data_IF_946356206050
#
_entry.id   IF_946356206050
#
_cell.length_a   1.000
_cell.length_b   1.000
_cell.length_c   1.000
_cell.angle_alpha   90.00
_cell.angle_beta   90.00
_cell.angle_gamma   90.00
#
_symmetry.space_group_name_H-M   'P 1'
#
loop_
_entity.id
_entity.type
_entity.pdbx_description
1 polymer ?
#
# COMPACT_ATOMS: atom_id res chain seq x y z
N UNK A 1 14.50 -18.49 10.92
CA UNK A 1 13.84 -17.62 11.55
C UNK A 1 12.53 -18.22 11.86
N UNK A 2 12.24 -18.94 13.35
CA UNK A 2 10.63 -19.67 13.62
C UNK A 2 9.45 -18.71 13.48
N UNK A 3 8.48 -18.29 12.71
CA UNK A 3 7.76 -17.49 12.62
C UNK A 3 6.31 -18.06 13.87
N UNK A 4 6.51 -17.37 15.25
CA UNK A 4 5.62 -17.75 15.58
C UNK A 4 4.00 -18.06 15.37
N UNK A 5 3.69 -18.96 14.74
CA UNK A 5 2.43 -18.96 14.03
C UNK A 5 1.13 -18.72 15.45
N UNK A 6 0.50 -17.53 15.76
CA UNK A 6 -0.71 -17.42 16.25
C UNK A 6 -1.80 -18.14 16.23
N UNK A 7 -1.79 -19.48 16.33
CA UNK A 7 -2.76 -20.45 16.38
C UNK A 7 -4.09 -19.77 17.17
N UNK A 8 -4.62 -19.05 16.49
CA UNK A 8 -5.81 -18.73 17.33
C UNK A 8 -6.76 -20.19 17.51
N UNK A 9 -6.67 -19.99 18.80
CA UNK A 9 -7.52 -21.53 19.36
C UNK A 9 -8.91 -21.24 19.89
N UNK A 10 -9.91 -21.76 18.85
CA UNK A 10 -11.23 -21.78 19.67
C UNK A 10 -11.42 -21.98 21.12
N UNK A 11 -11.45 -21.55 21.97
CA UNK A 11 -11.34 -22.10 23.30
C UNK A 11 -10.94 -23.40 23.71
N UNK A 12 -10.41 -23.92 24.69
CA UNK A 12 -9.91 -25.31 24.82
C UNK A 12 -11.28 -26.34 24.16
N UNK A 13 -10.89 -26.68 23.05
CA UNK A 13 -11.28 -28.02 22.56
C UNK A 13 -12.49 -27.22 21.16
N UNK A 14 -12.00 -26.33 20.71
CA UNK A 14 -12.47 -25.83 19.14
C UNK A 14 -11.45 -26.67 18.02
N UNK A 15 -12.44 -26.22 17.12
CA UNK A 15 -10.95 -26.87 15.57
C UNK A 15 -10.17 -25.15 15.70
N UNK A 16 -9.29 -25.96 14.53
CA UNK A 16 -8.36 -24.96 14.65
C UNK A 16 -8.10 -24.78 12.94
N UNK A 17 -7.10 -23.74 12.66
CA UNK A 17 -6.97 -23.46 11.17
C UNK A 17 -5.65 -22.88 11.15
N UNK A 18 -5.01 -23.38 10.13
CA UNK A 18 -3.16 -23.23 9.75
C UNK A 18 -3.45 -22.70 8.30
N UNK A 19 -3.31 -21.62 7.75
CA UNK A 19 -3.09 -21.74 6.35
C UNK A 19 -1.81 -20.77 5.66
N UNK A 20 -1.52 -22.40 4.42
CA UNK A 20 -0.11 -22.74 4.01
C UNK A 20 -0.65 -21.85 2.42
N UNK A 21 0.11 -20.63 2.33
CA UNK A 21 0.47 -20.05 1.15
C UNK A 21 1.39 -20.89 -0.01
N UNK A 22 1.15 -21.59 -1.23
CA UNK A 22 2.13 -21.79 -2.26
C UNK A 22 3.65 -21.17 -2.05
N UNK A 23 4.67 -21.80 -1.76
CA UNK A 23 5.85 -20.95 -1.89
C UNK A 23 6.42 -20.40 -2.94
N UNK A 24 6.58 -19.67 -2.72
CA UNK A 24 7.37 -18.05 -3.67
C UNK A 24 7.10 -16.77 -3.14
N UNK A 25 7.20 -15.69 -4.48
CA UNK A 25 6.81 -14.71 -4.30
C UNK A 25 5.79 -14.31 -5.17
N UNK A 26 4.69 -13.41 -5.00
CA UNK A 26 3.12 -13.45 -5.58
C UNK A 26 3.52 -11.98 -6.44
N UNK A 27 2.60 -11.82 -7.41
CA UNK A 27 3.03 -10.52 -7.98
C UNK A 27 1.43 -10.14 -8.12
N UNK A 28 1.63 -8.53 -8.23
CA UNK A 28 0.18 -7.45 -8.32
C UNK A 28 -0.51 -8.03 -9.28
N UNK A 29 -1.98 -8.38 -9.42
CA UNK A 29 -2.81 -8.90 -10.29
C UNK A 29 -2.90 -10.51 -10.44
N UNK A 30 -1.71 -10.78 -10.00
CA UNK A 30 -1.48 -12.49 -10.00
C UNK A 30 -2.62 -13.40 -9.23
N UNK A 31 -2.65 -14.50 -9.61
CA UNK A 31 -2.91 -15.99 -8.19
C UNK A 31 -1.99 -15.54 -6.90
N UNK A 32 -3.38 -15.57 -6.10
CA UNK A 32 -2.49 -16.17 -5.08
C UNK A 32 -3.13 -17.13 -4.43
N UNK A 33 -2.34 -18.97 -4.35
CA UNK A 33 -2.78 -19.89 -4.08
C UNK A 33 -2.22 -20.12 -2.91
N UNK A 34 -2.81 -21.53 -2.00
CA UNK A 34 -2.53 -22.07 -0.74
C UNK A 34 -3.97 -23.17 -0.56
N UNK A 35 -3.55 -23.28 0.72
CA UNK A 35 -4.42 -24.86 1.40
C UNK A 35 -4.70 -24.04 2.34
N UNK A 36 -6.32 -23.87 3.11
CA UNK A 36 -6.83 -23.40 4.28
C UNK A 36 -6.30 -25.33 5.27
N UNK A 37 -6.25 -25.54 6.34
CA UNK A 37 -5.92 -26.53 6.89
C UNK A 37 -6.72 -26.65 7.77
N UNK A 38 -8.04 -27.29 8.36
CA UNK A 38 -8.29 -27.28 9.41
C UNK A 38 -8.40 -28.47 10.38
N UNK A 39 -8.67 -28.64 11.32
CA UNK A 39 -8.56 -29.71 12.33
C UNK A 39 -9.23 -29.48 13.28
N UNK A 40 -10.61 -30.87 13.24
CA UNK A 40 -12.19 -30.50 14.48
C UNK A 40 -11.10 -30.95 15.76
N UNK A 41 -11.98 -30.38 16.53
CA UNK A 41 -12.02 -30.25 18.01
C UNK A 41 -12.23 -31.02 18.62
N UNK A 42 -12.84 -31.09 19.81
CA UNK A 42 -13.14 -32.32 20.92
C UNK A 42 -14.63 -32.70 20.54
N UNK A 43 -15.53 -31.90 19.61
CA UNK A 43 -16.88 -32.14 18.77
C UNK A 43 -16.97 -32.14 17.60
N UNK A 44 -18.00 -32.16 16.79
CA UNK A 44 -18.18 -31.99 15.39
C UNK A 44 -18.60 -30.54 15.80
N UNK A 45 -18.18 -29.63 14.65
CA UNK A 45 -18.52 -28.25 14.21
C UNK A 45 -18.93 -28.14 12.99
N UNK A 46 -19.91 -26.91 12.89
CA UNK A 46 -20.27 -26.59 11.38
C UNK A 46 -19.77 -25.38 10.86
N UNK A 47 -19.21 -25.75 10.40
CA UNK A 47 -18.30 -24.65 9.58
C UNK A 47 -19.42 -23.86 8.12
N UNK A 48 -19.02 -22.33 8.69
CA UNK A 48 -20.57 -21.47 7.97
C UNK A 48 -19.59 -21.11 6.88
N UNK A 49 -18.39 -20.42 7.04
CA UNK A 49 -17.36 -19.89 6.25
C UNK A 49 -15.87 -20.17 6.61
N UNK A 50 -15.00 -19.65 5.35
CA UNK A 50 -13.52 -19.25 5.19
C UNK A 50 -13.16 -18.15 4.78
N UNK A 51 -12.58 -17.23 5.28
CA UNK A 51 -12.64 -15.94 4.50
C UNK A 51 -10.72 -15.55 4.84
N UNK A 52 -10.68 -14.86 3.98
CA UNK A 52 -9.12 -14.85 3.64
C UNK A 52 -9.11 -13.16 3.55
N UNK A 53 -8.25 -12.78 3.96
CA UNK A 53 -8.65 -11.03 4.28
C UNK A 53 -7.49 -11.21 3.78
N UNK A 54 -6.75 -9.52 3.06
CA UNK A 54 -5.67 -8.94 2.85
C UNK A 54 -5.15 -8.28 3.44
N UNK A 55 -4.24 -8.26 4.50
CA UNK A 55 -3.88 -7.16 5.08
C UNK A 55 -2.77 -6.30 5.32
N UNK A 56 -2.64 -4.86 5.43
CA UNK A 56 -1.17 -4.54 5.33
C UNK A 56 -1.11 -3.59 6.85
N UNK A 57 0.07 -3.18 6.84
CA UNK A 57 0.22 -1.91 7.83
C UNK A 57 0.62 -0.57 6.99
N UNK A 58 -0.09 -0.16 7.63
CA UNK A 58 -0.33 1.37 7.02
C UNK A 58 0.26 2.75 7.87
N UNK A 59 0.81 3.65 7.30
CA UNK A 59 1.09 4.66 7.98
C UNK A 59 0.12 6.00 7.93
N UNK A 60 -0.43 6.64 8.96
CA UNK A 60 -0.97 8.00 8.61
C UNK A 60 -0.72 9.13 9.43
N UNK A 61 -0.34 10.05 8.08
CA UNK A 61 0.14 11.74 8.71
C UNK A 61 -0.76 11.72 9.32
N UNK A 62 -0.56 12.66 10.42
CA UNK A 62 -1.76 14.08 11.00
C UNK A 62 -0.62 15.30 11.73
N UNK A 63 -1.49 16.00 11.82
CA UNK A 63 -0.91 17.32 12.29
C UNK A 63 -0.44 16.85 13.88
N UNK A 64 -0.69 16.12 14.25
CA UNK A 64 0.40 15.72 15.51
C UNK A 64 1.35 14.91 15.62
N UNK A 65 1.47 14.13 14.13
CA UNK A 65 2.53 13.20 13.87
C UNK A 65 1.94 11.77 13.14
N UNK A 66 3.32 11.15 13.05
CA UNK A 66 2.61 9.83 12.88
C UNK A 66 1.92 9.08 13.44
N UNK A 67 0.88 7.74 12.95
CA UNK A 67 0.23 7.24 13.18
C UNK A 67 0.27 5.73 12.48
N UNK A 68 0.90 4.45 13.15
CA UNK A 68 0.82 3.52 12.44
C UNK A 68 -0.67 2.50 12.87
N UNK A 69 -1.00 1.71 11.39
CA UNK A 69 -2.30 1.26 11.55
C UNK A 69 -2.66 -0.39 10.72
N UNK A 70 -3.65 -1.22 10.61
CA UNK A 70 -3.87 -2.06 10.00
C UNK A 70 -4.95 -1.81 9.42
N UNK A 71 -4.88 -2.20 7.76
CA UNK A 71 -5.93 -1.92 7.05
C UNK A 71 -6.17 -3.46 5.90
N UNK A 72 -7.76 -4.05 6.44
CA UNK A 72 -7.83 -5.18 5.57
C UNK A 72 -8.51 -4.05 4.58
N UNK A 73 -7.09 -4.74 2.85
CA UNK A 73 -7.68 -3.88 1.77
C UNK A 73 -8.40 -5.28 0.82
N UNK A 74 -7.92 -6.15 0.77
CA UNK A 74 -9.70 -7.50 0.06
C UNK A 74 -10.24 -8.50 0.78
N UNK A 75 -10.92 -9.16 0.52
CA UNK A 75 -11.56 -9.93 1.62
C UNK A 75 -11.98 -11.28 0.00
N UNK A 76 -11.99 -12.63 0.64
CA UNK A 76 -12.13 -13.65 -0.39
C UNK A 76 -12.92 -15.04 0.53
N UNK A 77 -14.08 -15.03 0.07
CA UNK A 77 -14.47 -16.63 0.79
C UNK A 77 -14.09 -17.91 0.04
N UNK A 78 -13.46 -18.59 0.77
CA UNK A 78 -12.53 -19.79 -0.16
C UNK A 78 -13.67 -21.26 0.08
N UNK A 79 -14.19 -21.03 0.93
CA UNK A 79 -15.29 -22.20 1.58
C UNK A 79 -16.04 -22.50 2.67
N UNK A 80 -16.48 -23.46 2.93
CA UNK A 80 -17.83 -23.19 4.28
C UNK A 80 -18.70 -23.91 3.90
N UNK A 81 -19.81 -24.18 4.66
CA UNK A 81 -21.06 -24.88 4.91
C UNK A 81 -20.93 -26.40 4.63
N UNK A 82 -20.08 -26.95 5.61
CA UNK A 82 -19.70 -28.68 5.80
C UNK A 82 -19.65 -28.32 7.22
N UNK A 83 -20.08 -29.50 7.86
CA UNK A 83 -19.67 -30.40 8.77
C UNK A 83 -18.02 -30.77 9.17
N UNK A 84 -17.71 -30.15 10.23
CA UNK A 84 -15.97 -30.93 10.53
C UNK A 84 -16.23 -31.71 11.62
N UNK A 85 -15.99 -33.39 11.98
CA UNK A 85 -16.43 -33.71 12.58
C UNK A 85 -14.99 -34.00 13.49
N UNK A 86 -15.22 -34.32 15.08
CA UNK A 86 -13.72 -34.17 16.01
C UNK A 86 -12.63 -35.43 15.64
N UNK A 87 -11.69 -34.37 15.47
CA UNK A 87 -10.50 -34.62 15.20
C UNK A 87 -10.26 -34.84 13.48
N UNK A 88 -11.22 -34.30 12.80
CA UNK A 88 -11.56 -34.82 11.51
C UNK A 88 -10.24 -33.57 10.83
N UNK A 89 -8.82 -33.86 10.06
CA UNK A 89 -7.99 -33.15 9.08
C UNK A 89 -8.81 -32.56 7.90
N UNK A 90 -9.65 -31.57 7.52
CA UNK A 90 -9.86 -31.00 6.02
C UNK A 90 -9.15 -29.93 5.39
N UNK A 91 -8.74 -30.10 4.46
CA UNK A 91 -7.81 -29.17 3.79
C UNK A 91 -9.09 -28.69 1.93
N UNK A 92 -8.73 -27.02 2.25
CA UNK A 92 -9.75 -26.22 1.11
C UNK A 92 -8.95 -25.49 0.62
N UNK A 93 -8.52 -26.11 -0.68
CA UNK A 93 -7.12 -25.78 -1.59
C UNK A 93 -8.11 -24.32 -1.79
N UNK A 94 -7.40 -22.87 -2.10
CA UNK A 94 -7.75 -21.84 -3.07
C UNK A 94 -6.70 -21.48 -4.35
N UNK A 95 -7.36 -20.29 -4.62
CA UNK A 95 -6.86 -19.45 -5.56
C UNK A 95 -7.48 -18.31 -5.97
N UNK A 96 -7.02 -17.51 -5.56
CA UNK A 96 -7.73 -15.36 -5.42
C UNK A 96 -6.34 -14.99 -6.35
N UNK A 97 -7.25 -13.58 -6.88
CA UNK A 97 -6.44 -12.71 -7.79
C UNK A 97 -6.10 -11.77 -6.39
N UNK A 98 -5.12 -11.51 -6.42
CA UNK A 98 -4.27 -10.05 -6.02
C UNK A 98 -4.74 -8.93 -6.67
N UNK A 99 -4.97 -7.83 -5.72
CA UNK A 99 -5.30 -6.57 -6.49
C UNK A 99 -3.73 -5.67 -6.96
N UNK A 100 -4.12 -5.66 -8.43
CA UNK A 100 -3.45 -4.82 -9.31
C UNK A 100 -2.35 -3.96 -8.39
N UNK A 101 -2.87 -3.38 -7.15
CA UNK A 101 -2.17 -2.41 -6.79
C UNK A 101 -1.65 -2.69 -4.81
N UNK A 102 -1.85 -4.11 -5.36
CA UNK A 102 -1.08 -5.09 -4.11
C UNK A 102 0.44 -4.57 -4.14
N UNK A 103 0.95 -4.08 -2.67
CA UNK A 103 2.14 -3.29 -2.62
C UNK A 103 3.32 -4.19 -2.64
N UNK A 104 4.29 -4.08 -3.01
CA UNK A 104 5.39 -4.72 -3.25
C UNK A 104 6.19 -4.88 -1.97
N UNK A 105 6.52 -6.30 -1.57
CA UNK A 105 7.11 -6.23 -0.12
C UNK A 105 8.86 -6.56 -0.14
N UNK A 106 9.41 -6.67 -1.35
CA UNK A 106 10.45 -7.73 -2.21
C UNK A 106 11.10 -6.87 -3.03
N UNK A 107 12.47 -6.43 -3.72
CA UNK A 107 12.83 -6.09 -4.45
C UNK A 107 14.53 -6.89 -4.80
N UNK A 108 14.14 -7.62 -5.95
CA UNK A 108 15.46 -8.59 -6.26
C UNK A 108 15.74 -9.50 -4.78
N UNK A 109 14.77 -9.84 -4.21
CA UNK A 109 15.01 -10.50 -3.14
C UNK A 109 15.52 -9.92 -1.71
N UNK A 110 15.22 -8.19 -2.43
CA UNK A 110 15.73 -7.82 -0.84
C UNK A 110 14.41 -7.07 0.20
N UNK A 111 13.95 -7.11 1.40
CA UNK A 111 12.97 -7.08 1.83
C UNK A 111 12.61 -5.37 1.81
N UNK A 112 11.79 -4.75 1.82
CA UNK A 112 11.37 -3.47 1.10
C UNK A 112 10.91 -2.82 2.87
N UNK A 113 10.74 -3.51 3.75
CA UNK A 113 10.37 -2.75 5.09
C UNK A 113 8.51 -3.09 4.69
N UNK A 114 8.56 -3.42 4.22
CA UNK A 114 6.83 -3.78 3.72
C UNK A 114 5.99 -4.98 4.58
N UNK A 115 5.06 -4.78 5.15
CA UNK A 115 4.37 -5.65 5.62
C UNK A 115 2.91 -6.17 5.40
N UNK A 116 2.44 -7.11 4.90
CA UNK A 116 1.63 -7.70 4.31
C UNK A 116 1.40 -9.14 4.87
N UNK A 117 0.55 -9.29 5.02
CA UNK A 117 -0.50 -10.54 5.36
C UNK A 117 -1.75 -11.11 4.76
N UNK A 118 -1.97 -12.08 4.82
CA UNK A 118 -2.61 -13.35 4.43
C UNK A 118 -3.72 -13.40 5.90
N UNK A 119 -4.63 -12.95 6.64
CA UNK A 119 -5.74 -13.36 7.92
C UNK A 119 -6.80 -14.30 7.09
N UNK A 120 -6.42 -14.87 8.29
CA UNK A 120 -7.88 -16.66 7.84
C UNK A 120 -8.62 -16.44 9.11
N UNK A 121 -9.97 -16.36 8.32
CA UNK A 121 -10.69 -16.02 9.53
C UNK A 121 -11.90 -17.56 9.27
N UNK A 122 -12.51 -18.53 10.46
CA UNK A 122 -12.86 -19.47 10.20
C UNK A 122 -14.41 -19.50 10.96
N UNK A 123 -15.50 -19.28 10.66
CA UNK A 123 -16.72 -18.74 11.20
C UNK A 123 -17.65 -20.31 11.40
N UNK A 124 -17.73 -20.29 12.64
CA UNK A 124 -18.23 -21.62 13.61
C UNK A 124 -19.54 -21.05 14.03
N UNK A 125 -20.45 -21.81 13.47
CA UNK A 125 -21.99 -21.91 14.34
C UNK A 125 -21.88 -22.01 15.61
N UNK A 126 -22.31 -21.11 16.33
CA UNK A 126 -22.63 -21.13 17.96
C UNK A 126 -20.86 -21.15 18.27
N UNK A 127 -19.83 -21.27 18.31
CA UNK A 127 -18.48 -20.89 19.01
C UNK A 127 -18.40 -19.24 18.50
N UNK A 128 -17.13 -19.12 19.13
CA UNK A 128 -16.25 -18.27 18.85
C UNK A 128 -15.61 -18.49 17.46
N UNK A 129 -15.02 -17.87 16.73
CA UNK A 129 -14.41 -17.50 15.26
C UNK A 129 -13.00 -17.57 15.78
N UNK A 130 -12.40 -18.40 15.14
CA UNK A 130 -11.00 -19.03 14.70
C UNK A 130 -9.75 -18.07 13.76
N UNK A 131 -8.93 -18.08 13.89
CA UNK A 131 -8.23 -16.69 12.93
C UNK A 131 -6.54 -17.80 12.81
N UNK A 132 -5.49 -17.38 11.89
CA UNK A 132 -4.17 -17.24 11.58
C UNK A 132 -3.82 -16.20 10.72
N UNK A 133 -2.49 -15.75 10.90
CA UNK A 133 -2.30 -14.76 10.12
C UNK A 133 -0.90 -15.48 9.20
N UNK A 134 -0.74 -14.82 7.96
CA UNK A 134 0.57 -15.64 7.13
C UNK A 134 0.95 -14.83 6.84
N UNK A 135 2.77 -14.22 6.44
CA UNK A 135 3.23 -13.21 6.29
C UNK A 135 2.79 -13.37 4.37
N UNK A 136 2.68 -12.07 3.62
CA UNK A 136 2.57 -12.07 2.14
C UNK A 136 3.92 -11.87 1.50
N UNK A 137 4.39 -12.68 0.35
CA UNK A 137 5.52 -11.85 0.10
C UNK A 137 5.07 -11.46 -1.40
N UNK A 138 5.23 -10.57 -1.62
CA UNK A 138 4.89 -9.55 -3.33
C UNK A 138 6.18 -8.93 -3.85
N UNK A 139 6.44 -9.31 -4.99
CA UNK A 139 7.28 -8.63 -5.95
C UNK A 139 7.04 -7.83 -6.87
N UNK A 140 7.85 -7.18 -7.61
CA UNK A 140 7.56 -5.70 -8.18
C UNK A 140 7.08 -6.89 -9.74
N UNK A 141 6.55 -5.87 -10.07
CA UNK A 141 6.04 -5.70 -12.15
C UNK A 141 7.32 -5.87 -12.71
N UNK A 142 7.39 -6.40 -13.72
CA UNK A 142 8.51 -6.49 -14.25
C UNK A 142 8.93 -5.04 -14.81
N UNK A 143 7.90 -4.22 -15.43
CA UNK A 143 7.51 -2.53 -15.50
C UNK A 143 8.44 -2.03 -14.44
N UNK A 144 7.68 -2.44 -13.31
CA UNK A 144 8.36 -1.69 -11.79
C UNK A 144 10.04 -1.71 -11.93
N UNK A 145 10.26 -3.08 -11.62
CA UNK A 145 12.16 -3.49 -12.02
C UNK A 145 12.83 -2.49 -12.83
N UNK A 146 12.16 -2.62 -14.18
CA UNK A 146 13.10 -1.91 -15.25
C UNK A 146 12.95 -0.28 -14.73
N UNK A 147 11.98 0.38 -14.65
CA UNK A 147 12.17 1.43 -13.84
C UNK A 147 13.11 1.78 -12.55
N UNK A 148 12.66 1.17 -11.74
CA UNK A 148 13.92 1.57 -10.67
C UNK A 148 15.25 0.91 -10.56
N UNK A 149 15.15 0.18 -11.87
CA UNK A 149 16.50 -0.51 -12.09
C UNK A 149 17.22 0.88 -13.64
N UNK A 150 16.46 1.64 -14.04
CA UNK A 150 17.25 3.03 -14.48
C UNK A 150 17.33 3.98 -13.36
N UNK A 151 16.65 4.41 -12.33
CA UNK A 151 17.17 5.32 -11.49
C UNK A 151 17.71 4.55 -10.85
N UNK A 152 18.17 3.45 -10.54
CA UNK A 152 19.88 3.44 -9.97
C UNK A 152 20.89 3.03 -10.71
N UNK A 153 20.80 3.10 -12.25
CA UNK A 153 21.69 3.22 -13.39
C UNK A 153 22.00 4.55 -13.32
N UNK A 154 20.78 5.55 -13.06
CA UNK A 154 21.43 7.14 -13.18
C UNK A 154 21.98 7.70 -12.48
N UNK A 155 22.25 6.94 -10.99
CA UNK A 155 22.62 7.42 -9.92
C UNK A 155 21.96 7.92 -8.68
N UNK A 156 20.50 7.58 -8.66
CA UNK A 156 19.61 7.55 -7.75
C UNK A 156 19.83 5.95 -6.91
N UNK A 157 19.87 6.33 -5.49
CA UNK A 157 20.22 5.09 -4.09
C UNK A 157 18.51 4.96 -4.04
N UNK A 158 17.94 3.92 -3.45
CA UNK A 158 16.94 3.41 -2.29
C UNK A 158 17.16 3.92 -1.40
N UNK A 159 16.13 4.45 -0.56
CA UNK A 159 16.47 4.76 0.63
C UNK A 159 15.35 3.91 1.60
N UNK A 160 13.40 4.46 1.77
CA UNK A 160 12.86 3.25 2.10
C UNK A 160 11.58 3.21 1.24
N UNK A 161 10.40 2.15 2.10
CA UNK A 161 9.91 2.36 0.94
C UNK A 161 8.73 2.60 2.68
N UNK A 162 7.24 2.71 2.04
CA UNK A 162 6.30 2.80 3.49
C UNK A 162 4.96 2.45 2.23
N UNK A 163 3.50 2.51 3.57
CA UNK A 163 2.49 2.67 2.93
C UNK A 163 1.82 3.80 3.13
N UNK A 164 1.18 4.47 2.49
CA UNK A 164 0.40 6.20 3.28
C UNK A 164 -0.83 5.42 3.27
N UNK A 165 -1.51 6.04 4.22
CA UNK A 165 -3.12 5.72 3.94
C UNK A 165 -3.56 7.09 3.62
N UNK A 166 -3.76 7.11 2.50
CA UNK A 166 -4.58 8.26 1.66
C UNK A 166 -5.19 8.00 0.08
N UNK A 167 -4.83 8.91 -0.42
CA UNK A 167 -5.41 8.90 -2.37
C UNK A 167 -4.78 10.21 -2.34
N UNK A 168 -3.77 9.58 -3.91
CA UNK A 168 -3.10 10.56 -4.89
C UNK A 168 -3.79 11.12 -5.67
N UNK A 169 -4.67 12.25 -5.59
CA UNK A 169 -5.65 13.32 -6.50
C UNK A 169 -5.49 13.11 -7.85
N UNK A 170 -6.75 12.89 -8.50
CA UNK A 170 -6.37 12.78 -9.88
C UNK A 170 -6.18 10.94 -10.94
N UNK A 171 -5.57 10.57 -9.52
CA UNK A 171 -5.55 9.50 -10.00
C UNK A 171 -6.40 8.32 -9.99
N UNK A 172 -5.95 6.67 -10.79
CA UNK A 172 -7.20 5.90 -10.77
C UNK A 172 -7.35 5.03 -9.62
N UNK A 173 -6.63 5.40 -8.53
CA UNK A 173 -6.18 4.63 -7.20
C UNK A 173 -7.09 3.25 -6.86
N UNK A 174 -7.11 2.69 -6.84
CA UNK A 174 -8.20 1.67 -5.97
C UNK A 174 -8.26 1.24 -4.14
N UNK A 175 -7.05 0.88 -4.28
CA UNK A 175 -6.88 0.85 -2.46
C UNK A 175 -6.98 2.01 -1.88
N UNK A 176 -7.52 2.34 -0.29
CA UNK A 176 -7.52 3.30 0.43
C UNK A 176 -5.78 3.37 1.11
N UNK A 177 -5.47 3.20 0.43
CA UNK A 177 -3.54 3.56 0.67
C UNK A 177 -2.38 3.44 -0.71
N UNK A 178 -0.98 3.82 -0.88
CA UNK A 178 -0.56 3.68 -1.82
C UNK A 178 0.91 3.28 -1.15
N UNK A 179 1.52 2.97 -1.73
CA UNK A 179 3.21 2.67 -1.73
C UNK A 179 4.22 4.03 -2.03
N UNK A 180 4.83 4.52 -0.83
CA UNK A 180 5.82 5.10 -1.42
C UNK A 180 7.07 4.21 -1.46
N UNK A 181 7.98 5.05 -2.39
CA UNK A 181 9.46 3.93 -2.48
C UNK A 181 10.19 5.62 -2.91
N UNK A 182 11.13 5.98 -1.96
CA UNK A 182 11.62 6.94 -1.46
C UNK A 182 12.61 6.60 -2.17
N UNK A 183 13.63 7.36 -2.96
CA UNK A 183 14.88 7.82 -3.54
C UNK A 183 15.50 8.92 -3.27
N UNK A 184 16.95 8.17 -3.07
CA UNK A 184 17.72 9.72 -3.01
C UNK A 184 18.13 10.23 -4.04
N UNK A 185 18.15 11.79 -4.33
CA UNK A 185 18.47 11.77 -5.65
C UNK A 185 19.94 11.68 -5.84
N UNK A 186 20.09 11.42 -7.52
CA UNK A 186 21.51 11.45 -7.42
C UNK A 186 22.67 12.98 -7.59
N UNK A 187 24.00 13.16 -7.58
CA UNK A 187 25.19 13.70 -7.57
C UNK A 187 24.39 15.04 -8.25
N UNK A 188 23.66 15.06 -8.96
CA UNK A 188 23.31 16.11 -10.66
C UNK A 188 22.05 16.95 -9.70
N UNK A 189 21.51 15.89 -9.01
CA UNK A 189 20.11 16.53 -8.42
C UNK A 189 19.72 17.08 -7.31
N UNK A 190 20.73 16.68 -6.63
CA UNK A 190 20.82 16.67 -4.78
C UNK A 190 20.82 18.14 -4.35
N UNK A 191 21.18 19.13 -5.14
CA UNK A 191 20.73 20.52 -5.34
C UNK A 191 19.77 21.10 -5.51
N UNK A 192 18.91 20.42 -5.68
CA UNK A 192 17.59 21.18 -6.16
C UNK A 192 16.42 20.22 -5.51
N UNK A 193 16.54 18.68 -4.97
CA UNK A 193 15.86 17.91 -4.22
C UNK A 193 16.04 17.27 -3.16
N UNK A 194 15.30 17.03 -2.04
CA UNK A 194 16.19 16.39 -0.53
C UNK A 194 15.77 14.59 -1.27
N UNK A 195 14.55 14.50 -1.93
CA UNK A 195 14.20 13.17 -2.00
C UNK A 195 13.31 13.01 -3.23
N UNK A 196 13.06 11.90 -3.65
CA UNK A 196 11.82 11.58 -5.20
C UNK A 196 11.13 10.47 -4.11
N UNK A 197 9.69 10.35 -4.05
CA UNK A 197 8.78 9.30 -3.75
C UNK A 197 8.56 8.88 -5.34
N UNK A 198 8.33 7.77 -5.35
CA UNK A 198 7.68 7.21 -6.80
C UNK A 198 7.02 6.24 -5.65
N UNK A 199 5.65 6.68 -7.05
CA UNK A 199 4.16 5.59 -6.27
C UNK A 199 4.17 4.71 -7.99
N UNK A 200 3.51 3.56 -7.81
CA UNK A 200 3.13 2.75 -8.56
C UNK A 200 1.96 2.09 -8.24
N UNK A 201 0.79 3.08 -9.50
CA UNK A 201 -0.26 2.07 -9.52
C UNK A 201 -0.63 1.71 -10.22
N UNK A 202 -0.38 0.17 -10.65
CA UNK A 202 -0.92 -0.99 -11.06
C UNK A 202 -2.26 -1.27 -11.37
N UNK A 203 -2.49 -1.14 -13.32
CA UNK A 203 -4.02 -1.82 -12.78
C UNK A 203 -3.98 -2.86 -14.59
N UNK A 204 -5.18 -3.37 -14.69
CA UNK A 204 -4.66 -4.20 -15.97
C UNK A 204 -4.25 -4.16 -17.00
N UNK A 205 -4.62 -2.59 -17.36
CA UNK A 205 -3.89 -2.16 -18.92
C UNK A 205 -2.95 -1.23 -18.73
N UNK A 206 -2.00 -1.38 -17.42
CA UNK A 206 -0.72 -1.00 -17.41
C UNK A 206 -0.33 -0.02 -15.75
N UNK A 207 0.40 0.69 -15.65
CA UNK A 207 0.89 0.78 -14.59
C UNK A 207 0.80 2.33 -14.65
N UNK A 208 0.22 3.63 -13.79
CA UNK A 208 0.35 4.76 -13.31
C UNK A 208 1.66 5.29 -12.75
N UNK A 209 2.32 5.89 -13.06
CA UNK A 209 3.98 6.02 -12.16
C UNK A 209 3.66 7.05 -11.89
N UNK A 210 3.77 7.88 -10.52
CA UNK A 210 3.64 8.92 -10.13
C UNK A 210 5.00 9.40 -9.12
N UNK A 211 5.55 10.65 -9.79
CA UNK A 211 6.49 10.65 -9.24
C UNK A 211 6.31 12.07 -8.17
N UNK A 212 6.91 12.21 -6.84
CA UNK A 212 6.87 13.51 -5.94
C UNK A 212 8.01 13.71 -5.56
N UNK A 213 8.73 15.36 -5.91
CA UNK A 213 9.74 15.63 -5.04
C UNK A 213 9.30 16.29 -3.93
N UNK A 214 10.34 16.29 -2.79
CA UNK A 214 10.76 16.86 -1.99
C UNK A 214 11.43 18.12 -2.46
N UNK A 215 11.34 19.60 -2.03
CA UNK A 215 12.05 20.36 -2.66
C UNK A 215 12.70 20.92 -1.43
N UNK A 216 14.29 21.48 -1.70
CA UNK A 216 14.74 22.62 -0.86
C UNK A 216 14.29 23.32 -1.10
N UNK A 217 13.28 23.82 0.19
CA UNK A 217 12.76 24.94 0.59
C UNK A 217 14.00 26.39 0.64
N UNK A 218 14.19 27.26 -0.48
CA UNK A 218 14.41 28.53 -0.14
C UNK A 218 14.11 29.61 1.00
N UNK A 219 14.04 30.42 1.61
CA UNK A 219 13.98 31.01 2.71
C UNK A 219 12.64 32.11 2.48
N UNK A 220 12.40 31.81 0.87
CA UNK A 220 11.07 32.58 0.44
C UNK A 220 10.16 31.91 -0.65
N UNK A 221 10.72 30.36 -0.47
CA UNK A 221 9.16 29.59 -1.39
C UNK A 221 8.45 28.28 -0.30
N UNK A 222 7.43 28.55 -0.67
CA UNK A 222 6.60 27.85 0.47
C UNK A 222 6.69 26.75 -0.70
N UNK A 223 7.39 25.24 -0.10
CA UNK A 223 7.93 24.08 -0.82
C UNK A 223 6.37 23.69 -1.00
N UNK A 224 6.33 24.02 -2.60
CA UNK A 224 5.18 22.87 -3.32
C UNK A 224 6.06 21.94 -3.86
N UNK A 225 5.39 20.80 -3.65
CA UNK A 225 5.71 19.49 -4.16
C UNK A 225 5.37 19.32 -5.27
N UNK A 226 6.34 18.73 -6.45
CA UNK A 226 6.55 18.80 -7.94
C UNK A 226 6.18 17.43 -7.69
N UNK A 227 4.64 17.01 -8.67
CA UNK A 227 4.44 15.90 -9.23
C UNK A 227 4.10 15.97 -10.51
N UNK A 228 4.27 14.82 -10.66
CA UNK A 228 4.24 14.33 -12.25
C UNK A 228 3.90 12.48 -12.32
N UNK A 229 2.78 12.60 -13.65
CA UNK A 229 2.20 11.09 -13.79
C UNK A 229 2.57 10.40 -14.85
N UNK A 230 3.00 9.48 -15.19
CA UNK A 230 3.34 9.02 -16.61
C UNK A 230 2.53 7.40 -16.57
N UNK A 231 2.17 7.23 -17.83
CA UNK A 231 1.69 5.73 -17.83
C UNK A 231 1.82 5.13 -18.99
N UNK A 232 2.32 3.87 -18.16
CA UNK A 232 3.34 2.67 -18.68
C UNK A 232 2.49 1.41 -19.03
N UNK A 233 2.78 0.46 -20.41
CA UNK A 233 2.25 -0.74 -20.37
C UNK A 233 2.95 -1.66 -19.53
N UNK A 234 2.41 -2.64 -19.10
CA UNK A 234 3.17 -4.25 -17.96
C UNK A 234 4.27 -4.77 -19.26
N UNK A 235 4.61 -3.96 -20.75
CA UNK A 235 5.09 -5.03 -21.64
C UNK A 235 5.58 -4.27 -22.60
N UNK A 236 5.74 -2.92 -22.07
CA UNK A 236 6.38 -2.03 -23.25
C UNK A 236 7.69 -2.02 -22.70
N UNK A 237 8.24 -1.94 -24.03
CA UNK A 237 9.95 -1.98 -24.07
C UNK A 237 10.35 -0.86 -24.59
N UNK A 238 11.16 -0.20 -23.55
CA UNK A 238 11.52 1.59 -24.01
C UNK A 238 13.04 1.16 -23.48
N UNK A 239 13.89 2.43 -23.98
CA UNK A 239 14.83 2.77 -23.02
C UNK A 239 14.76 3.28 -21.99
N UNK A 240 14.18 2.71 -20.79
CA UNK A 240 13.82 3.46 -19.54
C UNK A 240 15.01 4.60 -19.05
N UNK A 241 16.38 3.98 -19.55
CA UNK A 241 17.29 5.05 -18.52
C UNK A 241 17.01 6.43 -19.16
N UNK A 242 16.75 6.55 -20.72
CA UNK A 242 16.05 7.54 -21.04
C UNK A 242 14.92 8.32 -20.50
N UNK A 243 14.21 7.41 -20.56
CA UNK A 243 12.50 7.99 -20.28
C UNK A 243 12.70 8.26 -18.74
N UNK A 244 13.24 7.85 -17.72
CA UNK A 244 13.38 8.01 -16.46
C UNK A 244 14.40 9.77 -16.23
N UNK A 245 15.17 9.63 -17.04
CA UNK A 245 16.18 10.85 -17.27
C UNK A 245 15.39 12.52 -17.08
N UNK A 246 14.46 11.81 -18.61
CA UNK A 246 13.35 12.73 -19.25
C UNK A 246 11.92 12.99 -18.03
N UNK A 247 12.08 12.29 -17.18
CA UNK A 247 10.99 12.29 -16.13
C UNK A 247 11.76 13.01 -14.74
N UNK A 248 12.93 13.16 -14.26
CA UNK A 248 13.25 13.59 -13.53
C UNK A 248 13.49 14.57 -13.87
N UNK A 249 14.04 15.29 -15.31
CA UNK A 249 14.40 16.77 -15.54
C UNK A 249 12.91 17.68 -15.37
N UNK A 250 11.68 17.08 -16.29
CA UNK A 250 10.58 17.65 -15.79
C UNK A 250 10.09 18.23 -14.24
N UNK A 251 10.61 16.52 -13.71
CA UNK A 251 10.10 17.14 -12.20
C UNK A 251 10.88 18.22 -11.70
N UNK A 252 12.30 18.23 -11.91
CA UNK A 252 13.24 18.96 -11.20
C UNK A 252 12.94 21.12 -12.21
N UNK A 253 12.44 20.80 -13.42
CA UNK A 253 12.12 22.13 -14.11
C UNK A 253 10.47 22.75 -13.42
N UNK A 254 10.13 22.14 -13.33
CA UNK A 254 8.64 22.93 -12.64
C UNK A 254 8.67 23.76 -11.71
N UNK A 255 9.63 23.49 -10.75
CA UNK A 255 9.60 24.25 -9.64
C UNK A 255 10.96 25.51 -9.80
N UNK A 256 11.20 26.10 -10.85
CA UNK A 256 12.03 26.84 -11.47
C UNK A 256 11.01 28.37 -10.82
N UNK A 257 11.69 29.43 -10.72
CA UNK A 257 11.02 30.56 -10.35
C UNK A 257 11.00 30.89 -11.88
N UNK A 258 10.60 30.64 -12.38
CA UNK A 258 10.40 31.21 -14.32
C UNK A 258 8.90 30.44 -15.06
N UNK A 259 8.00 29.75 -14.55
CA UNK A 259 6.95 29.14 -15.18
C UNK A 259 5.62 29.83 -15.47
N UNK A 260 5.59 31.26 -15.58
CA UNK A 260 4.65 31.72 -16.17
C UNK A 260 4.40 31.90 -17.41
N UNK A 261 4.70 31.48 -18.41
CA UNK A 261 4.08 31.75 -20.01
C UNK A 261 2.94 32.13 -19.56
N UNK A 262 2.34 33.17 -19.44
CA UNK A 262 1.19 34.07 -19.54
C UNK A 262 1.41 34.02 -20.89
N UNK A 263 0.24 33.67 -21.10
CA UNK A 263 -0.45 33.84 -23.15
C UNK A 263 -1.33 34.95 -23.05
N UNK A 264 -0.43 36.26 -23.33
CA UNK A 264 -0.74 37.27 -24.14
C UNK A 264 -2.00 37.41 -25.06
N UNK A 265 -3.45 37.26 -24.86
CA UNK A 265 -4.33 37.61 -25.36
C UNK A 265 -5.03 38.48 -25.51
N UNK A 266 -4.63 39.68 -26.09
CA UNK A 266 -4.54 40.81 -26.56
C UNK A 266 -5.92 41.16 -26.93
N UNK A 267 -6.98 42.11 -25.84
CA UNK A 267 -8.37 42.54 -25.73
C UNK A 267 -8.95 43.10 -24.97
N UNK A 268 -9.45 44.90 -25.62
CA UNK A 268 -9.64 46.16 -24.87
C UNK A 268 -10.93 46.13 -24.16
N UNK A 269 -11.24 46.98 -23.41
CA UNK A 269 -11.99 47.73 -23.22
C UNK A 269 -12.66 47.39 -21.76
N UNK A 270 -12.93 48.62 -20.82
CA UNK A 270 -13.64 49.25 -19.77
C UNK A 270 -14.03 49.03 -18.59
N UNK A 271 -13.65 49.91 -17.89
CA UNK A 271 -14.11 50.62 -16.87
C UNK A 271 -15.38 50.47 -15.99
N UNK A 272 -15.01 49.86 -14.59
CA UNK A 272 -15.96 50.53 -13.86
C UNK A 272 -15.52 49.72 -12.43
N UNK A 273 -15.47 50.88 -11.31
CA UNK A 273 -15.20 50.62 -9.86
C UNK A 273 -16.45 49.71 -9.39
N UNK A 274 -15.97 49.40 -8.17
CA UNK A 274 -16.66 48.54 -7.50
C UNK A 274 -16.08 47.85 -6.25
N UNK A 275 -15.89 48.84 -4.92
CA UNK A 275 -15.25 48.01 -4.19
C UNK A 275 -16.00 46.52 -3.52
N UNK A 276 -14.87 45.94 -2.86
CA UNK A 276 -15.38 45.12 -1.75
C UNK A 276 -14.81 43.68 -1.53
N UNK A 277 -13.93 43.59 -0.69
CA UNK A 277 -13.76 41.95 0.30
C UNK A 277 -13.44 40.97 -0.26
N UNK A 278 -12.14 41.24 0.40
CA UNK A 278 -10.87 39.83 0.47
C UNK A 278 -12.19 37.91 0.63
N UNK A 279 -11.53 37.57 0.13
CA UNK A 279 -12.10 35.91 0.19
C UNK A 279 -10.68 35.87 -0.37
N UNK A 280 -10.54 34.13 0.79
CA UNK A 280 -9.15 33.27 0.42
C UNK A 280 -9.03 32.68 -0.62
N UNK A 281 -7.95 32.82 -1.68
CA UNK A 281 -8.09 31.82 -2.54
C UNK A 281 -7.99 30.47 -2.53
N UNK A 282 -8.76 30.08 -3.32
CA UNK A 282 -8.79 28.54 -3.18
C UNK A 282 -7.23 28.37 -4.18
N UNK A 283 -6.26 28.25 -3.22
CA UNK A 283 -5.11 26.95 -3.67
C UNK A 283 -6.01 25.73 -3.78
N UNK A 284 -5.29 25.38 -4.58
CA UNK A 284 -5.79 23.52 -4.72
C UNK A 284 -5.28 22.71 -3.14
N UNK A 285 -5.93 22.54 -2.69
CA UNK A 285 -5.35 21.75 -1.54
C UNK A 285 -5.60 20.39 -2.17
N UNK A 286 -4.40 19.57 -1.90
CA UNK A 286 -3.95 18.66 -1.78
C UNK A 286 -4.51 18.45 0.11
N UNK A 287 -6.02 17.63 -0.27
CA UNK A 287 -7.00 17.86 0.60
C UNK A 287 -5.92 16.29 1.74
N UNK A 288 -4.61 16.51 2.12
CA UNK A 288 -4.38 15.58 3.26
C UNK A 288 -5.53 15.79 4.15
N UNK A 289 -6.48 15.39 3.82
CA UNK A 289 -7.96 15.08 4.46
C UNK A 289 -7.46 14.53 5.90
N UNK A 290 -7.81 15.39 7.10
CA UNK A 290 -7.65 15.19 8.06
C UNK A 290 -9.25 14.84 8.29
N UNK A 291 -9.57 13.76 7.76
CA UNK A 291 -10.38 12.73 8.47
C UNK A 291 -10.17 11.85 9.77
N UNK A 292 -10.25 12.39 10.65
CA UNK A 292 -10.14 12.04 12.28
C UNK A 292 -11.04 10.18 11.45
N UNK A 293 -10.60 9.54 11.77
CA UNK A 293 -10.79 8.13 11.74
C UNK A 293 -12.11 8.14 12.40
N UNK A 294 -13.10 8.35 11.49
CA UNK A 294 -14.75 8.04 10.79
C UNK A 294 -14.19 6.46 10.69
N UNK A 295 -13.84 5.84 11.72
CA UNK A 295 -14.10 4.41 11.22
C UNK A 295 -15.47 4.46 10.57
N UNK A 296 -15.72 4.32 9.38
CA UNK A 296 -17.39 4.19 8.73
C UNK A 296 -17.85 2.59 9.36
N UNK A 297 -18.27 3.13 11.02
CA UNK A 297 -19.16 1.88 11.31
C UNK A 297 -20.29 1.10 10.25
N UNK A 298 -19.71 0.54 9.88
CA UNK A 298 -20.63 -0.57 9.18
C UNK A 298 -20.24 -1.93 9.63
N UNK A 299 -20.91 -2.03 10.68
CA UNK A 299 -20.82 -3.20 11.55
C UNK A 299 -19.91 -3.36 12.86
N UNK A 300 -20.61 -2.77 14.02
CA UNK A 300 -19.54 -2.70 15.09
C UNK A 300 -19.02 -3.79 16.06
N UNK A 301 -18.24 -3.44 16.74
CA UNK A 301 -17.30 -4.22 17.38
C UNK A 301 -16.23 -5.19 16.67
N UNK A 302 -15.59 -5.55 15.64
CA UNK A 302 -14.83 -6.50 15.66
C UNK A 302 -13.57 -5.53 15.30
N UNK A 303 -13.67 -3.91 15.21
CA UNK A 303 -12.09 -3.31 14.65
C UNK A 303 -11.16 -3.19 16.34
N UNK A 304 -11.46 -3.00 17.40
CA UNK A 304 -10.42 -3.10 18.09
C UNK A 304 -9.61 -3.93 19.08
N UNK A 305 -10.37 -5.23 18.95
CA UNK A 305 -10.10 -6.86 18.80
C UNK A 305 -8.58 -7.24 18.43
N UNK A 306 -9.00 -7.37 16.74
CA UNK A 306 -8.77 -7.37 15.50
C UNK A 306 -6.64 -6.00 15.26
N UNK A 307 -7.51 -5.16 16.28
CA UNK A 307 -6.11 -4.34 15.95
C UNK A 307 -4.78 -4.93 16.88
N UNK A 308 -5.28 -5.11 18.00
CA UNK A 308 -4.79 -5.70 19.17
C UNK A 308 -3.62 -6.72 18.53
N UNK A 309 -4.19 -7.55 18.03
CA UNK A 309 -3.59 -9.51 17.73
C UNK A 309 -2.89 -9.26 16.61
N UNK A 310 -3.31 -8.02 15.46
CA UNK A 310 -2.41 -8.21 14.25
C UNK A 310 -1.51 -7.22 14.68
N UNK A 311 -1.61 -6.39 15.51
CA UNK A 311 -0.72 -5.44 16.03
C UNK A 311 0.70 -5.83 16.48
N UNK A 312 0.54 -7.17 17.49
CA UNK A 312 1.37 -7.89 17.80
C UNK A 312 2.02 -9.36 16.88
N UNK A 313 1.58 -8.90 15.87
CA UNK A 313 2.46 -9.69 14.94
C UNK A 313 3.42 -8.94 13.95
N UNK A 314 3.06 -8.17 13.99
CA UNK A 314 4.13 -6.99 13.25
C UNK A 314 4.99 -5.82 14.23
N UNK A 315 4.87 -6.02 15.52
CA UNK A 315 5.71 -5.76 16.95
C UNK A 315 6.96 -6.80 16.90
N UNK A 316 6.64 -8.04 16.51
CA UNK A 316 7.24 -9.35 16.90
C UNK A 316 9.06 -9.36 16.62
N UNK A 317 9.41 -8.53 15.64
CA UNK A 317 11.09 -8.40 15.37
C UNK A 317 11.91 -7.47 16.10
N UNK A 318 11.28 -6.26 16.52
CA UNK A 318 12.27 -5.66 16.98
C UNK A 318 13.64 -5.83 18.59
N UNK A 319 13.06 -7.13 18.89
CA UNK A 319 13.56 -7.42 20.18
C UNK A 319 14.46 -8.82 20.18
N UNK A 320 15.64 -8.99 19.09
CA UNK A 320 16.79 -9.40 20.04
C UNK A 320 18.15 -8.67 18.56
N UNK A 321 18.65 -7.96 19.14
CA UNK A 321 20.18 -7.70 18.78
C UNK A 321 20.93 -6.98 20.15
N UNK A 322 20.68 -7.25 21.37
CA UNK A 322 21.61 -6.74 22.24
C UNK A 322 22.33 -7.60 23.39
N UNK A 323 23.15 -8.47 22.78
CA UNK A 323 23.59 -9.67 23.62
C UNK A 323 25.31 -9.84 23.21
#
# INVERSE_FOLDING_TARGET
>A
MVFKRLLGSLGVGGPTVDTVLTPGTFLPGGPLTGQVRLKGGDAAFDIEHITLELVARVEAEHEEGESEGVVVFDRFTVGGGFRLAEGEEHGVPFSVTLPWETPVTELYGQPLGIVLGVRTELSVAGARDSGDLDPLTVGALPVQEQILDAFGRLGFGFRSADLEYGRIGGTGQQLPFYQEIEITPSPEYAHRMNEIEVTFLAGPAGTEVVLEADRRGGPFSDGHDALTRYTVGHHESRDWNAEVDGWVRRLAERGGPGGHTGHYGDGDHHHHGGDHRSGPGMGTAVAAGAAGLAVGVVGGMVAAEVVDEVGDFFEGDEEEDEG
#
